data_IF_611836488678
#
_entry.id   IF_611836488678
#
_cell.length_a   1.000
_cell.length_b   1.000
_cell.length_c   1.000
_cell.angle_alpha   90.00
_cell.angle_beta   90.00
_cell.angle_gamma   90.00
#
_symmetry.space_group_name_H-M   'P 1'
#
loop_
_entity.id
_entity.type
_entity.pdbx_description
1 polymer ?
#
# COMPACT_ATOMS: atom_id res chain seq x y z
N UNK A 1 21.50 -19.27 2.72
CA UNK A 1 19.99 -18.71 2.54
C UNK A 1 19.93 -17.31 3.21
N UNK A 2 20.28 -16.16 2.74
CA UNK A 2 19.87 -14.73 2.95
C UNK A 2 18.73 -14.54 2.04
N UNK A 3 17.86 -14.40 3.52
CA UNK A 3 16.65 -14.32 3.12
C UNK A 3 16.67 -12.75 2.52
N UNK A 4 16.14 -12.48 1.19
CA UNK A 4 16.49 -11.18 0.58
C UNK A 4 15.18 -10.04 1.12
N UNK A 5 14.40 -10.48 2.02
CA UNK A 5 13.18 -9.46 2.39
C UNK A 5 13.31 -9.35 3.86
N UNK A 6 13.55 -8.45 4.58
CA UNK A 6 13.52 -8.29 5.79
C UNK A 6 12.43 -8.86 6.69
N UNK A 7 12.44 -9.41 7.50
CA UNK A 7 11.32 -10.39 8.03
C UNK A 7 10.09 -9.11 8.54
N UNK A 8 10.29 -7.84 8.49
CA UNK A 8 9.13 -7.22 9.02
C UNK A 8 8.79 -6.14 8.52
N UNK A 9 8.77 -5.94 6.63
CA UNK A 9 8.06 -5.55 6.12
C UNK A 9 6.36 -4.99 6.84
N UNK A 10 6.38 -3.62 7.83
CA UNK A 10 4.87 -3.46 8.03
C UNK A 10 4.37 -3.05 6.68
N UNK A 11 3.12 -2.96 6.05
CA UNK A 11 2.35 -2.61 5.13
C UNK A 11 1.54 -1.49 5.48
N UNK A 12 1.20 -0.40 4.91
CA UNK A 12 0.33 0.45 5.38
C UNK A 12 -1.14 0.02 5.13
N UNK A 13 -2.04 0.04 6.37
CA UNK A 13 -3.34 -0.77 6.28
C UNK A 13 -4.74 0.17 5.24
N UNK A 14 -4.04 1.30 4.84
CA UNK A 14 -4.87 1.90 3.88
C UNK A 14 -4.80 1.49 2.41
N UNK A 15 -3.16 1.61 2.00
CA UNK A 15 -2.60 1.70 0.76
C UNK A 15 -2.21 0.37 0.38
N UNK A 16 -1.64 -0.48 1.06
CA UNK A 16 -0.89 -1.59 1.11
C UNK A 16 0.75 -1.21 0.99
N UNK A 17 1.12 0.07 0.96
CA UNK A 17 2.23 0.20 0.76
C UNK A 17 3.25 -0.12 1.69
N UNK A 18 4.56 -0.61 1.54
CA UNK A 18 5.69 -0.84 2.55
C UNK A 18 5.78 0.33 3.50
N UNK A 19 5.72 -0.32 4.83
CA UNK A 19 6.09 1.42 5.79
C UNK A 19 7.71 0.89 5.87
N UNK A 20 8.71 1.75 6.16
CA UNK A 20 9.43 2.64 6.57
C UNK A 20 9.51 3.62 7.35
N UNK A 21 10.43 3.70 8.07
CA UNK A 21 10.56 5.25 8.98
C UNK A 21 10.46 6.48 8.38
N UNK A 22 10.73 6.44 6.64
CA UNK A 22 10.53 7.73 6.72
C UNK A 22 9.14 8.15 5.95
N UNK A 23 8.38 7.22 5.59
CA UNK A 23 6.88 7.25 5.25
C UNK A 23 5.89 6.78 5.96
N UNK A 24 6.15 6.18 7.49
CA UNK A 24 5.18 5.92 8.48
C UNK A 24 5.06 7.07 9.10
N UNK A 25 3.44 7.29 9.38
CA UNK A 25 2.54 8.39 10.23
C UNK A 25 3.01 8.47 11.13
N UNK A 26 1.99 9.47 12.06
CA UNK A 26 1.97 9.38 13.42
C UNK A 26 1.13 7.76 14.23
N UNK A 27 0.73 7.44 12.91
CA UNK A 27 -0.35 6.19 13.20
C UNK A 27 0.52 4.64 13.09
N UNK A 28 1.26 3.82 13.53
CA UNK A 28 2.24 3.27 12.68
C UNK A 28 1.66 2.00 11.83
N UNK A 29 -0.13 2.01 11.57
CA UNK A 29 -0.45 1.34 10.81
C UNK A 29 -0.41 1.89 9.24
N UNK A 30 -0.28 3.38 9.71
CA UNK A 30 -0.67 4.06 7.91
C UNK A 30 0.48 4.83 7.82
N UNK A 31 0.68 5.27 6.45
CA UNK A 31 2.28 6.05 5.71
C UNK A 31 1.43 7.20 5.98
N UNK A 32 1.92 8.45 6.18
CA UNK A 32 2.20 9.72 5.82
C UNK A 32 1.18 10.09 5.13
N UNK A 33 0.51 9.44 3.69
CA UNK A 33 0.06 9.69 2.80
C UNK A 33 -1.28 9.93 2.65
N UNK A 34 -1.88 8.57 3.51
CA UNK A 34 -2.96 8.16 3.69
C UNK A 34 -3.92 8.49 5.05
N UNK A 35 -2.83 9.06 5.46
CA UNK A 35 -3.30 9.69 7.57
C UNK A 35 -1.90 10.10 8.15
N UNK A 36 -2.96 11.70 8.54
CA UNK A 36 -1.63 12.04 9.14
C UNK A 36 -2.87 12.92 10.08
N UNK A 37 -2.10 14.05 11.16
CA UNK A 37 -2.77 14.72 12.11
C UNK A 37 -4.07 14.00 12.55
N UNK A 38 -3.99 12.66 13.01
CA UNK A 38 -5.19 12.41 13.68
C UNK A 38 -6.43 12.37 12.54
N UNK A 39 -6.05 11.93 11.36
CA UNK A 39 -7.14 11.80 10.30
C UNK A 39 -6.61 11.67 8.74
N UNK A 40 -7.48 10.59 8.10
CA UNK A 40 -7.23 9.91 6.61
C UNK A 40 -7.64 11.66 5.83
N UNK A 41 -6.30 11.64 5.13
CA UNK A 41 -5.84 13.06 4.26
C UNK A 41 -7.06 12.76 2.80
N UNK A 42 -7.12 11.68 2.78
CA UNK A 42 -8.13 11.46 1.47
C UNK A 42 -9.35 10.64 1.84
N UNK A 43 -10.40 10.60 1.73
CA UNK A 43 -11.80 9.93 1.71
C UNK A 43 -11.89 9.13 0.27
N UNK A 44 -10.99 8.42 -0.03
CA UNK A 44 -10.93 7.29 -1.22
C UNK A 44 -12.21 6.30 -0.69
N UNK A 45 -12.68 5.86 -1.61
CA UNK A 45 -13.38 4.37 -1.90
C UNK A 45 -12.05 3.72 -2.25
N UNK A 46 -12.59 2.25 -2.30
CA UNK A 46 -11.64 0.97 -2.23
C UNK A 46 -10.76 1.38 -3.98
N UNK A 47 -11.79 1.42 -4.88
CA UNK A 47 -11.63 1.37 -6.25
C UNK A 47 -10.99 2.75 -6.28
N UNK A 48 -10.97 3.68 -6.01
CA UNK A 48 -10.31 5.09 -6.37
C UNK A 48 -8.84 5.03 -5.74
N UNK A 49 -9.00 4.31 -4.29
CA UNK A 49 -7.43 3.95 -3.55
C UNK A 49 -6.91 2.85 -5.01
N UNK A 50 -7.38 1.97 -5.11
CA UNK A 50 -6.69 1.06 -6.36
C UNK A 50 -6.07 1.32 -7.57
N UNK A 51 -7.00 2.75 -8.26
CA UNK A 51 -6.49 3.09 -8.86
C UNK A 51 -5.16 4.14 -8.92
N UNK A 52 -5.28 5.03 -7.93
CA UNK A 52 -3.96 5.66 -6.71
C UNK A 52 -2.67 4.65 -7.01
N UNK A 53 -3.06 3.80 -6.63
CA UNK A 53 -1.89 2.58 -6.00
C UNK A 53 -1.42 2.24 -7.98
N UNK A 54 -2.34 2.11 -8.53
CA UNK A 54 -1.58 1.72 -10.14
C UNK A 54 -0.89 2.83 -10.67
N UNK A 55 -1.20 3.87 -10.18
CA UNK A 55 -0.31 5.30 -10.66
C UNK A 55 1.28 4.47 -10.22
N UNK A 56 1.34 4.50 -9.74
CA UNK A 56 2.99 3.75 -9.30
C UNK A 56 3.25 2.58 -9.49
N UNK A 57 2.71 1.92 -10.30
CA UNK A 57 2.77 0.07 -10.75
C UNK A 57 4.47 0.67 -11.36
N UNK A 58 4.92 1.22 -12.14
CA UNK A 58 6.00 1.00 -12.61
C UNK A 58 7.18 1.83 -11.55
N UNK A 59 6.84 2.00 -10.38
CA UNK A 59 7.55 2.06 -9.57
C UNK A 59 7.81 0.97 -8.68
N UNK A 60 6.69 0.47 -8.03
CA UNK A 60 6.58 -0.84 -7.65
C UNK A 60 6.84 -1.97 -8.75
N UNK A 61 7.00 -2.11 -9.93
CA UNK A 61 7.63 -2.78 -10.52
C UNK A 61 9.11 -2.85 -10.86
N UNK A 62 9.80 -1.38 -10.84
CA UNK A 62 11.11 -1.31 -10.61
C UNK A 62 11.66 -2.14 -8.94
N UNK A 63 10.60 -1.29 -8.26
CA UNK A 63 11.40 -1.84 -6.85
C UNK A 63 11.51 -3.15 -6.29
N UNK A 64 10.44 -4.06 -7.07
CA UNK A 64 10.10 -4.95 -6.28
C UNK A 64 10.67 -6.28 -7.70
N UNK A 65 11.71 -5.88 -8.51
CA UNK A 65 11.83 -6.33 -10.02
C UNK A 65 10.45 -7.21 -10.56
N UNK A 66 9.43 -7.13 -10.17
CA UNK A 66 7.96 -7.28 -11.13
C UNK A 66 7.84 -6.89 -12.19
N UNK A 67 6.72 -7.59 -13.24
CA UNK A 67 6.54 -7.24 -14.49
C UNK A 67 4.93 -7.14 -14.68
N UNK A 68 4.40 -6.77 -13.37
CA UNK A 68 2.56 -6.95 -13.27
C UNK A 68 2.48 -5.52 -14.14
N UNK A 69 1.48 -5.82 -15.63
CA UNK A 69 0.29 -4.83 -15.70
C UNK A 69 -0.32 -4.23 -15.29
N UNK A 70 -0.51 -3.11 -15.67
CA UNK A 70 -2.22 -2.25 -14.81
C UNK A 70 -3.46 -3.39 -14.22
N UNK A 71 -3.99 -3.96 -15.02
CA UNK A 71 -4.39 -4.64 -15.00
C UNK A 71 -4.53 -6.12 -13.86
N UNK A 72 -3.55 -6.49 -13.63
CA UNK A 72 -2.95 -7.58 -13.12
C UNK A 72 -2.89 -6.85 -11.61
N UNK A 73 -2.68 -5.75 -11.76
CA UNK A 73 -2.05 -5.07 -10.27
C UNK A 73 -2.95 -4.52 -9.62
N UNK A 74 -4.30 -3.86 -10.62
CA UNK A 74 -5.64 -3.88 -9.82
C UNK A 74 -6.18 -4.93 -9.55
N UNK A 75 -5.79 -5.71 -9.76
CA UNK A 75 -7.02 -7.15 -9.56
C UNK A 75 -6.36 -7.68 -8.16
N UNK A 76 -4.58 -7.43 -7.99
CA UNK A 76 -4.20 -8.13 -7.20
C UNK A 76 -4.68 -7.15 -5.60
N UNK A 77 -4.99 -5.81 -5.82
CA UNK A 77 -5.02 -4.95 -4.90
C UNK A 77 -6.56 -4.75 -4.66
N UNK A 78 -7.45 -5.53 -5.57
CA UNK A 78 -8.51 -5.53 -5.31
C UNK A 78 -8.66 -6.75 -3.86
N UNK A 79 -7.87 -8.18 -4.09
CA UNK A 79 -8.01 -9.06 -3.39
C UNK A 79 -7.29 -8.98 -2.02
N UNK A 80 -6.40 -7.99 -2.37
CA UNK A 80 -5.88 -7.55 -1.04
C UNK A 80 -6.16 -6.59 0.21
N UNK A 81 -6.99 -5.48 -0.49
CA UNK A 81 -7.37 -4.39 0.39
C UNK A 81 -8.62 -4.89 1.36
N UNK A 82 -9.50 -6.07 0.95
CA UNK A 82 -10.11 -6.29 2.14
C UNK A 82 -9.56 -7.11 3.45
N UNK A 83 -8.35 -7.50 3.32
CA UNK A 83 -7.56 -7.72 4.64
C UNK A 83 -6.79 -6.64 5.05
N UNK A 84 -7.06 -5.13 4.85
CA UNK A 84 -6.28 -4.33 5.32
C UNK A 84 -7.28 -3.67 6.26
N UNK A 85 -7.22 -2.96 7.45
CA UNK A 85 -7.74 -2.53 8.55
C UNK A 85 -8.33 -1.40 8.28
N UNK A 86 -8.32 -0.52 7.16
CA UNK A 86 -9.07 0.57 6.86
C UNK A 86 -10.41 -0.28 5.99
N UNK A 87 -10.18 -1.30 5.22
CA UNK A 87 -11.28 -1.70 4.04
C UNK A 87 -12.03 -3.03 5.23
N UNK A 88 -11.07 -3.70 6.15
CA UNK A 88 -11.69 -5.00 6.63
C UNK A 88 -13.40 -3.99 7.16
N UNK A 89 -14.35 -5.05 6.89
CA UNK A 89 -15.24 -5.02 7.35
C UNK A 89 -15.91 -5.93 8.26
#
# INVERSE_FOLDING_TARGET
MENPFPEYTRFCQSCGMPLTDEVTSDNPDYCKYCYAEGHFLQDFTMDQMVDHCVQYLDEFNKNTGQHLTADEYRKELLQYFPRLKRWKK
#
